data_IF_986552690865
#
_entry.id   IF_986552690865
#
_cell.length_a   1.000
_cell.length_b   1.000
_cell.length_c   1.000
_cell.angle_alpha   90.00
_cell.angle_beta   90.00
_cell.angle_gamma   90.00
#
_symmetry.space_group_name_H-M   'P 1'
#
loop_
_entity.id
_entity.type
_entity.pdbx_description
1 polymer ?
#
# COMPACT_ATOMS: atom_id res chain seq x y z
N UNK A 1 -6.62 -29.17 -0.50
CA UNK A 1 -7.86 -28.11 -0.41
C UNK A 1 -8.02 -26.87 0.49
N UNK A 2 -6.91 -27.00 1.66
CA UNK A 2 -6.82 -26.30 3.30
C UNK A 2 -5.95 -24.77 2.64
N UNK A 3 -4.71 -25.26 1.91
CA UNK A 3 -3.74 -24.57 1.99
C UNK A 3 -4.21 -23.08 1.06
N UNK A 4 -4.93 -23.14 0.12
CA UNK A 4 -5.23 -22.50 -1.44
C UNK A 4 -6.43 -22.02 -0.86
N UNK A 5 -6.78 -22.16 0.33
CA UNK A 5 -7.69 -21.28 0.82
C UNK A 5 -7.59 -20.23 1.82
N UNK A 6 -6.56 -20.68 2.57
CA UNK A 6 -5.64 -20.49 3.54
C UNK A 6 -5.34 -18.73 2.85
N UNK A 7 -4.42 -18.94 1.70
CA UNK A 7 -3.56 -18.17 0.80
C UNK A 7 -4.61 -17.02 -0.10
N UNK A 8 -5.99 -17.77 0.04
CA UNK A 8 -7.03 -16.56 -0.44
C UNK A 8 -7.36 -15.86 0.41
N UNK A 9 -7.68 -16.03 2.00
CA UNK A 9 -8.04 -15.49 2.63
C UNK A 9 -7.03 -14.86 3.74
N UNK A 10 -5.68 -15.04 3.25
CA UNK A 10 -4.69 -14.26 3.83
C UNK A 10 -4.30 -13.26 2.58
N UNK A 11 -4.54 -13.60 1.14
CA UNK A 11 -4.66 -12.15 0.38
C UNK A 11 -5.79 -11.30 0.64
N UNK A 12 -6.84 -12.02 0.99
CA UNK A 12 -8.00 -11.17 1.06
C UNK A 12 -8.38 -9.73 2.26
N UNK A 13 -7.79 -11.17 2.86
CA UNK A 13 -8.32 -10.07 4.47
C UNK A 13 -6.90 -9.19 5.00
N UNK A 14 -6.12 -10.07 4.48
CA UNK A 14 -4.30 -9.07 5.14
C UNK A 14 -3.69 -8.51 4.07
N UNK A 15 -4.37 -8.23 3.01
CA UNK A 15 -3.44 -7.12 2.08
C UNK A 15 -4.56 -5.87 2.61
N UNK A 16 -5.38 -5.53 2.69
CA UNK A 16 -6.37 -4.45 3.04
C UNK A 16 -5.12 -3.97 4.76
N UNK A 17 -5.12 -4.77 5.81
CA UNK A 17 -4.93 -4.56 6.72
C UNK A 17 -3.60 -3.80 6.87
N UNK A 18 -2.99 -4.88 5.87
CA UNK A 18 -0.88 -4.03 5.80
C UNK A 18 -1.09 -3.31 5.00
N UNK A 19 -1.96 -3.08 4.27
CA UNK A 19 -1.99 -1.74 3.22
C UNK A 19 -2.44 -0.43 4.47
N UNK A 20 -3.08 -0.71 5.06
CA UNK A 20 -3.60 0.43 6.32
C UNK A 20 -2.35 0.24 7.42
N UNK A 21 -1.80 -0.14 7.73
CA UNK A 21 -0.08 -0.26 8.32
C UNK A 21 1.12 0.45 7.70
N UNK A 22 0.98 -0.06 6.59
CA UNK A 22 2.21 0.40 5.55
C UNK A 22 1.75 1.89 5.52
N UNK A 23 0.25 2.38 5.12
CA UNK A 23 -0.16 4.06 5.19
C UNK A 23 0.05 5.04 6.33
N UNK A 24 0.16 4.24 7.36
CA UNK A 24 0.30 5.14 8.43
C UNK A 24 1.69 5.18 9.04
N UNK A 25 2.29 4.10 8.70
CA UNK A 25 3.72 3.97 9.11
C UNK A 25 4.63 4.93 7.90
N UNK A 26 4.42 5.15 6.84
CA UNK A 26 4.51 6.34 5.78
C UNK A 26 4.07 7.58 5.84
N UNK A 27 2.77 7.97 6.62
CA UNK A 27 2.66 9.16 7.11
C UNK A 27 3.50 9.19 8.54
N UNK A 28 3.41 8.55 9.10
CA UNK A 28 4.26 8.45 10.96
C UNK A 28 6.01 8.73 10.20
N UNK A 29 6.71 8.58 9.06
CA UNK A 29 7.69 8.37 8.55
C UNK A 29 8.04 9.83 7.98
N UNK A 30 6.80 10.49 7.22
CA UNK A 30 7.40 11.80 6.72
C UNK A 30 6.69 12.95 7.92
N UNK A 31 6.13 12.76 9.18
CA UNK A 31 5.82 13.30 10.18
C UNK A 31 7.39 13.32 11.39
N UNK A 32 7.86 12.38 11.33
CA UNK A 32 9.12 12.11 11.69
C UNK A 32 9.94 12.46 11.15
N UNK A 33 10.04 12.94 9.83
CA UNK A 33 11.25 12.98 9.14
C UNK A 33 11.47 14.79 9.01
N UNK A 34 9.88 15.36 8.81
CA UNK A 34 9.75 16.40 8.70
C UNK A 34 10.26 17.50 10.37
N UNK A 35 9.36 16.40 11.07
CA UNK A 35 10.38 17.29 13.17
C UNK A 35 11.67 17.14 12.73
N UNK A 36 12.45 15.92 12.77
CA UNK A 36 13.34 16.09 11.96
C UNK A 36 14.25 17.43 11.88
N UNK A 37 13.69 17.22 10.35
CA UNK A 37 14.07 18.91 9.74
C UNK A 37 13.84 19.78 10.05
N UNK A 38 12.71 19.97 11.06
CA UNK A 38 12.34 21.39 11.36
C UNK A 38 13.51 21.54 12.60
N UNK A 39 13.76 20.31 13.53
CA UNK A 39 14.51 20.66 14.92
C UNK A 39 15.71 20.86 14.42
N UNK A 40 16.53 20.64 13.12
CA UNK A 40 17.78 21.10 12.75
C UNK A 40 17.58 22.62 12.07
N UNK A 41 16.83 23.17 12.09
CA UNK A 41 16.98 24.43 11.19
C UNK A 41 16.94 24.18 9.36
N UNK A 42 16.76 23.53 9.43
CA UNK A 42 16.37 23.42 7.62
C UNK A 42 15.10 23.05 7.21
N UNK A 43 15.33 24.37 6.03
CA UNK A 43 14.37 24.94 5.56
C UNK A 43 13.41 23.99 4.38
N UNK A 44 14.11 22.93 4.32
CA UNK A 44 13.74 21.25 3.42
C UNK A 44 12.13 21.29 4.35
N UNK A 45 12.24 20.89 5.51
CA UNK A 45 10.88 20.60 6.74
C UNK A 45 9.54 20.65 5.59
N UNK A 46 9.61 22.07 5.15
CA UNK A 46 7.65 22.56 4.34
C UNK A 46 7.76 21.54 3.37
N UNK A 47 8.88 21.25 2.80
CA UNK A 47 8.78 20.45 1.26
C UNK A 47 8.75 18.65 1.84
N UNK A 48 9.44 18.56 2.86
CA UNK A 48 9.03 16.56 3.47
C UNK A 48 7.71 16.97 3.86
N UNK A 49 6.97 17.67 4.15
CA UNK A 49 5.40 17.77 4.76
C UNK A 49 4.38 17.86 3.49
N UNK A 50 5.02 18.48 2.67
CA UNK A 50 4.16 18.61 1.32
C UNK A 50 4.68 17.37 0.55
N UNK A 51 5.44 16.68 -0.11
CA UNK A 51 5.98 16.12 -0.67
C UNK A 51 6.19 14.57 -0.43
N UNK A 52 6.12 14.68 0.79
CA UNK A 52 6.37 13.25 1.67
C UNK A 52 4.71 12.96 1.93
N UNK A 53 3.77 13.82 2.19
CA UNK A 53 2.24 13.12 2.23
C UNK A 53 1.94 12.78 0.38
N UNK A 54 2.49 13.57 -0.43
CA UNK A 54 1.73 13.39 -1.58
C UNK A 54 2.59 12.16 -1.99
N UNK A 55 3.51 11.51 -1.85
CA UNK A 55 4.21 10.25 -2.28
C UNK A 55 3.37 9.37 -1.63
N UNK A 56 3.58 9.29 -0.09
CA UNK A 56 2.88 8.44 0.34
C UNK A 56 1.53 8.08 -0.43
N UNK A 57 0.64 9.13 -0.38
CA UNK A 57 -0.32 8.80 -1.24
C UNK A 57 -0.80 8.11 -2.36
N UNK A 58 0.65 8.66 -3.36
CA UNK A 58 1.00 7.98 -4.66
C UNK A 58 0.95 6.73 -4.42
N UNK A 59 2.08 6.32 -3.60
CA UNK A 59 2.78 4.76 -3.34
C UNK A 59 0.91 4.28 -3.37
N UNK A 60 0.55 4.25 -2.16
CA UNK A 60 -0.58 3.76 -2.13
C UNK A 60 -1.95 3.58 -2.71
N UNK A 61 -1.98 4.54 -3.63
CA UNK A 61 -2.73 4.72 -4.70
C UNK A 61 -2.72 3.64 -5.51
N UNK A 62 -1.45 3.37 -6.26
CA UNK A 62 -0.60 2.68 -7.16
C UNK A 62 -0.63 1.24 -6.88
N UNK A 63 -0.84 1.37 -4.85
CA UNK A 63 -0.29 -0.01 -4.86
C UNK A 63 -1.94 -0.84 -4.85
N UNK A 64 -2.55 -0.29 -4.54
CA UNK A 64 -4.23 -0.25 -4.15
C UNK A 64 -4.57 -0.88 -5.86
N UNK A 65 -4.52 0.19 -6.91
CA UNK A 65 -4.71 -0.67 -8.23
C UNK A 65 -3.95 -1.87 -8.62
N UNK A 66 -2.48 -1.92 -8.35
CA UNK A 66 -1.82 -3.48 -8.74
C UNK A 66 -2.94 -4.27 -8.19
N UNK A 67 -3.28 -3.93 -6.81
CA UNK A 67 -4.03 -5.42 -6.16
C UNK A 67 -5.00 -5.45 -6.95
N UNK A 68 -6.26 -4.91 -7.07
CA UNK A 68 -7.32 -5.25 -8.06
C UNK A 68 -7.16 -5.58 -9.57
N UNK A 69 -6.12 -5.01 -9.88
CA UNK A 69 -6.06 -5.46 -11.32
C UNK A 69 -5.53 -6.68 -11.21
N UNK A 70 -4.74 -7.45 -10.28
CA UNK A 70 -4.19 -8.56 -9.80
C UNK A 70 -5.29 -9.81 -9.63
N UNK A 71 -6.40 -8.91 -8.68
CA UNK A 71 -7.49 -9.93 -8.21
C UNK A 71 -8.70 -10.15 -9.99
N UNK A 72 -8.17 -9.39 -10.37
CA UNK A 72 -9.30 -9.65 -12.00
C UNK A 72 -8.68 -10.15 -12.63
N UNK A 73 -7.14 -10.47 -12.82
CA UNK A 73 -6.32 -10.96 -13.82
C UNK A 73 -6.41 -12.73 -13.16
N UNK A 74 -6.84 -12.66 -12.06
CA UNK A 74 -6.80 -14.33 -11.18
C UNK A 74 -8.04 -14.62 -11.80
N UNK A 75 -9.24 -14.20 -11.38
CA UNK A 75 -10.36 -14.42 -11.51
C UNK A 75 -10.65 -14.48 -13.13
N UNK A 76 -10.19 -13.76 -13.97
CA UNK A 76 -10.17 -14.21 -15.40
C UNK A 76 -9.42 -15.64 -15.57
N UNK A 77 -8.26 -15.78 -15.45
CA UNK A 77 -7.59 -17.11 -15.44
C UNK A 77 -8.27 -18.14 -14.85
N UNK A 78 -9.10 -17.97 -13.85
CA UNK A 78 -9.82 -19.27 -13.11
C UNK A 78 -11.04 -19.67 -14.19
N UNK A 79 -11.75 -18.71 -15.02
CA UNK A 79 -12.66 -18.86 -15.78
C UNK A 79 -12.77 -19.51 -16.86
N UNK A 80 -11.10 -18.98 -17.36
CA UNK A 80 -10.74 -19.57 -18.57
C UNK A 80 -10.53 -21.03 -18.51
N UNK A 81 -9.62 -21.71 -17.30
CA UNK A 81 -9.38 -23.23 -16.64
C UNK A 81 -10.82 -23.80 -16.47
N UNK A 82 -11.58 -23.50 -16.35
CA UNK A 82 -13.15 -23.97 -15.75
C UNK A 82 -13.59 -24.64 -17.08
N UNK A 83 -13.27 -24.09 -18.41
CA UNK A 83 -13.85 -24.04 -19.72
C UNK A 83 -13.49 -24.98 -20.36
N UNK A 84 -12.13 -25.25 -20.00
CA UNK A 84 -11.38 -26.37 -20.82
C UNK A 84 -11.68 -27.43 -19.71
#
# INVERSE_FOLDING_TARGET
MNTVRDYLLFKKFIMPVALQVMFWAGIGGTLYGTWWLYSHDHWAWIMSLTFGTLMVRLLFESFVLRYQTYVCLNEIREKLDARQ
#
